data_IF_468123592701
#
_entry.id   IF_468123592701
#
_cell.length_a   1.000
_cell.length_b   1.000
_cell.length_c   1.000
_cell.angle_alpha   90.00
_cell.angle_beta   90.00
_cell.angle_gamma   90.00
#
_symmetry.space_group_name_H-M   'P 1'
#
loop_
_entity.id
_entity.type
_entity.pdbx_description
1 polymer ?
#
# COMPACT_ATOMS: atom_id res chain seq x y z
N UNK A 1 12.14 21.77 -4.38
CA UNK A 1 12.17 21.52 -3.04
C UNK A 1 12.78 20.07 -2.93
N UNK A 2 13.21 19.17 -2.32
CA UNK A 2 13.41 17.70 -2.24
C UNK A 2 12.16 17.11 -1.96
N UNK A 3 11.62 15.84 -2.14
CA UNK A 3 10.65 14.98 -1.87
C UNK A 3 10.17 15.10 -0.16
N UNK A 4 11.46 14.77 0.40
CA UNK A 4 11.68 14.85 1.94
C UNK A 4 11.50 16.29 2.42
N UNK A 5 11.42 17.28 1.86
CA UNK A 5 10.85 18.83 2.56
C UNK A 5 8.79 18.93 2.24
N UNK A 6 8.18 17.91 1.77
CA UNK A 6 6.73 18.01 1.54
C UNK A 6 6.04 18.14 2.41
N UNK A 7 5.16 17.49 2.75
CA UNK A 7 4.17 17.13 3.77
C UNK A 7 3.82 15.69 3.31
N UNK A 8 3.77 14.76 4.22
CA UNK A 8 3.57 13.38 3.38
C UNK A 8 2.18 13.02 2.72
N UNK A 9 2.26 12.30 1.92
CA UNK A 9 1.00 11.87 0.67
C UNK A 9 0.03 11.05 1.71
N UNK A 10 0.34 10.14 2.64
CA UNK A 10 -0.84 9.40 3.33
C UNK A 10 -2.10 9.65 3.79
N UNK A 11 -2.06 10.54 4.15
CA UNK A 11 -3.60 10.97 4.84
C UNK A 11 -4.62 11.80 3.32
N UNK A 12 -3.86 12.54 2.64
CA UNK A 12 -4.30 12.60 0.98
C UNK A 12 -4.89 11.73 0.45
N UNK A 13 -4.07 10.49 0.05
CA UNK A 13 -4.33 9.61 -0.39
C UNK A 13 -4.92 8.47 0.36
N UNK A 14 -5.28 8.02 1.59
CA UNK A 14 -6.21 7.87 2.68
C UNK A 14 -7.72 8.49 2.49
N UNK A 15 -7.85 9.73 2.14
CA UNK A 15 -9.21 10.26 2.10
C UNK A 15 -9.67 9.91 0.62
N UNK A 16 -8.92 10.21 -0.30
CA UNK A 16 -9.11 9.59 -1.48
C UNK A 16 -9.79 8.20 -1.73
N UNK A 17 -8.87 7.24 -1.30
CA UNK A 17 -9.50 5.94 -1.59
C UNK A 17 -10.16 5.88 -0.42
N UNK A 18 -10.81 6.31 0.24
CA UNK A 18 -11.73 5.95 1.55
C UNK A 18 -13.29 6.68 0.59
N UNK A 19 -12.85 7.88 -0.07
CA UNK A 19 -14.04 7.94 -0.86
C UNK A 19 -14.37 7.31 -2.35
N UNK A 20 -13.34 6.94 -2.92
CA UNK A 20 -13.37 5.94 -4.64
C UNK A 20 -14.26 4.74 -3.47
N UNK A 21 -13.95 4.13 -2.40
CA UNK A 21 -14.26 2.88 -1.89
C UNK A 21 -15.82 3.09 -1.77
N UNK A 22 -16.18 4.54 -1.05
CA UNK A 22 -18.08 4.90 -1.11
C UNK A 22 -18.67 4.79 -2.22
N UNK A 23 -18.00 5.48 -3.02
CA UNK A 23 -18.60 5.67 -4.52
C UNK A 23 -18.49 4.42 -5.11
N UNK A 24 -18.17 4.02 -5.34
CA UNK A 24 -18.18 2.19 -5.84
C UNK A 24 -19.00 0.83 -4.56
N UNK A 25 -19.64 1.38 -3.66
CA UNK A 25 -20.32 0.89 -2.62
C UNK A 25 -19.45 0.20 -1.97
N UNK A 26 -18.47 -0.12 -1.83
CA UNK A 26 -17.88 -0.89 -1.03
C UNK A 26 -17.28 -0.67 0.41
N UNK A 27 -17.32 -1.56 1.12
CA UNK A 27 -17.30 -1.25 2.81
C UNK A 27 -15.67 -0.78 3.23
N UNK A 28 -14.96 0.26 3.54
CA UNK A 28 -13.82 0.70 3.98
C UNK A 28 -13.21 0.19 5.00
N UNK A 29 -12.14 -0.62 4.82
CA UNK A 29 -11.82 -1.22 5.92
C UNK A 29 -10.29 -0.55 6.65
N UNK A 30 -10.11 -0.25 7.25
CA UNK A 30 -8.07 0.10 7.57
C UNK A 30 -7.17 -1.12 8.09
N UNK A 31 -5.93 -1.32 7.77
CA UNK A 31 -4.94 -1.86 8.41
C UNK A 31 -4.25 -1.05 9.45
N UNK A 32 -4.16 -1.35 10.80
CA UNK A 32 -3.55 -0.17 11.41
C UNK A 32 -2.24 -1.42 12.44
N UNK A 33 -1.14 -0.70 12.91
CA UNK A 33 0.08 -0.94 13.18
C UNK A 33 -0.38 -0.94 14.53
N UNK A 34 -0.32 -1.75 15.67
CA UNK A 34 -0.75 -1.34 17.30
C UNK A 34 0.14 -1.17 18.11
N UNK A 35 1.61 -1.76 17.43
CA UNK A 35 3.23 -1.28 18.15
C UNK A 35 3.62 0.08 18.13
N UNK A 36 3.20 1.08 17.12
CA UNK A 36 3.55 2.57 17.34
C UNK A 36 3.10 2.95 18.38
N UNK A 37 3.97 4.11 18.88
CA UNK A 37 3.50 5.11 19.48
C UNK A 37 1.75 5.88 19.54
N UNK A 38 1.15 6.11 20.75
CA UNK A 38 -0.27 6.89 20.69
C UNK A 38 -1.15 6.27 20.18
N UNK A 39 -1.10 4.72 19.49
CA UNK A 39 -2.03 4.16 18.52
C UNK A 39 -3.61 3.82 20.02
N UNK A 40 -4.78 3.92 20.13
CA UNK A 40 -5.54 4.17 21.30
C UNK A 40 -6.82 3.37 20.50
N UNK A 41 -6.77 2.01 20.74
CA UNK A 41 -7.67 0.87 20.04
C UNK A 41 -7.64 -0.34 20.79
N UNK A 42 -8.89 -0.52 21.17
CA UNK A 42 -9.29 -2.11 22.04
C UNK A 42 -8.54 -3.41 21.28
N UNK A 43 -7.05 -2.87 21.98
CA UNK A 43 -6.35 -3.98 21.76
C UNK A 43 -6.59 -5.77 22.08
N UNK A 44 -7.64 -6.15 22.64
CA UNK A 44 -7.87 -7.32 23.17
C UNK A 44 -8.63 -7.57 21.96
N UNK A 45 -8.42 -6.98 20.15
CA UNK A 45 -9.30 -7.25 18.99
C UNK A 45 -7.74 -7.62 18.37
N UNK A 46 -6.71 -7.03 18.81
CA UNK A 46 -5.05 -7.07 17.89
C UNK A 46 -5.12 -8.33 17.51
N UNK A 47 -4.03 -8.52 16.63
CA UNK A 47 -3.25 -9.31 16.02
C UNK A 47 -2.39 -9.53 15.53
N UNK A 48 -1.28 -10.44 15.84
CA UNK A 48 0.46 -10.24 15.25
C UNK A 48 0.62 -8.73 14.72
N UNK A 49 0.61 -7.94 16.12
CA UNK A 49 1.07 -6.37 15.89
C UNK A 49 -0.22 -5.59 15.17
N UNK A 50 -1.51 -6.30 14.88
CA UNK A 50 -2.44 -5.16 13.77
C UNK A 50 -3.66 -5.16 14.40
N UNK A 51 -4.12 -4.39 13.88
CA UNK A 51 -5.57 -4.67 14.52
C UNK A 51 -5.98 -3.86 12.77
N UNK A 52 -7.83 -4.64 12.29
CA UNK A 52 -8.62 -4.46 11.45
C UNK A 52 -9.35 -3.50 11.44
N UNK A 53 -10.29 -1.87 11.15
CA UNK A 53 -10.75 -1.55 11.20
C UNK A 53 -11.96 -0.98 10.57
N UNK A 54 -13.23 -1.41 10.82
CA UNK A 54 -14.19 -0.91 9.63
C UNK A 54 -14.25 0.63 9.57
N UNK A 55 -13.92 1.34 9.15
CA UNK A 55 -14.58 2.55 8.79
C UNK A 55 -15.51 3.08 8.10
N UNK A 56 -16.48 2.52 7.41
CA UNK A 56 -17.46 2.49 6.51
C UNK A 56 -18.52 3.57 7.21
N UNK A 57 -19.24 4.01 6.93
CA UNK A 57 -20.18 5.43 7.67
C UNK A 57 -21.48 4.53 8.61
N UNK A 58 -21.66 3.56 7.94
CA UNK A 58 -22.45 2.63 9.21
C UNK A 58 -21.96 2.20 10.27
N UNK A 59 -20.52 2.09 10.61
CA UNK A 59 -20.03 1.09 11.64
C UNK A 59 -19.33 2.15 12.34
N UNK A 60 -19.29 3.65 12.31
CA UNK A 60 -18.56 4.71 12.89
C UNK A 60 -19.42 5.86 12.95
N UNK A 61 -19.31 6.12 14.45
CA UNK A 61 -19.94 7.72 14.65
C UNK A 61 -18.63 8.94 14.48
N UNK A 62 -18.72 9.88 14.46
CA UNK A 62 -17.66 10.97 14.32
C UNK A 62 -16.31 10.55 13.45
N UNK A 63 -16.44 10.45 12.46
CA UNK A 63 -15.23 9.64 11.83
C UNK A 63 -14.42 11.06 11.29
N UNK A 64 -13.05 11.11 11.68
CA UNK A 64 -12.29 12.17 11.08
C UNK A 64 -11.04 11.83 10.72
N UNK A 65 -10.69 11.69 9.46
CA UNK A 65 -9.41 11.26 8.34
C UNK A 65 -8.67 12.96 8.16
N UNK A 66 -8.01 12.81 9.85
CA UNK A 66 -7.62 14.58 9.76
C UNK A 66 -5.80 13.99 9.03
N UNK A 67 -4.64 15.06 8.69
CA UNK A 67 -4.01 14.90 8.37
C UNK A 67 -2.31 14.38 9.50
N UNK A 68 -2.92 14.49 10.52
CA UNK A 68 -2.12 13.57 11.62
C UNK A 68 -2.59 12.58 12.01
N UNK A 69 -3.74 11.86 12.09
CA UNK A 69 -4.02 11.41 12.83
C UNK A 69 -5.80 10.71 12.14
N UNK A 70 -6.25 9.65 12.34
CA UNK A 70 -7.71 9.07 12.11
C UNK A 70 -7.98 9.04 13.44
N UNK A 71 -9.42 9.34 13.43
CA UNK A 71 -10.58 9.40 14.97
C UNK A 71 -11.95 8.94 14.64
N UNK A 72 -12.29 8.31 15.42
CA UNK A 72 -13.94 8.08 15.35
C UNK A 72 -14.21 6.98 16.74
N UNK A 73 -15.51 6.77 16.58
CA UNK A 73 -15.80 6.00 18.06
C UNK A 73 -16.92 4.92 17.07
N UNK A 74 -16.35 3.64 17.98
CA UNK A 74 -16.96 2.55 17.46
C UNK A 74 -17.62 1.44 18.38
N UNK A 75 -18.43 0.32 18.47
CA UNK A 75 -18.73 -0.90 18.85
C UNK A 75 -17.76 -1.87 18.68
N UNK A 76 -17.05 -2.35 19.76
CA UNK A 76 -16.34 -3.27 19.97
C UNK A 76 -17.12 -4.46 21.37
N UNK A 77 -17.47 -5.36 20.77
CA UNK A 77 -18.21 -6.88 21.41
C UNK A 77 -19.64 -6.08 21.84
N UNK A 78 -19.78 -4.95 20.98
CA UNK A 78 -20.98 -3.89 21.88
C UNK A 78 -21.16 -2.94 22.16
N UNK A 79 -19.95 -2.47 23.09
CA UNK A 79 -18.86 -1.73 23.91
C UNK A 79 -18.76 -0.41 23.21
N UNK A 80 -19.11 0.29 23.21
CA UNK A 80 -18.50 1.83 22.42
C UNK A 80 -17.62 1.97 23.55
N UNK A 81 -16.31 2.28 22.20
CA UNK A 81 -15.47 2.83 22.43
C UNK A 81 -14.53 3.88 21.43
N UNK A 82 -13.78 4.83 21.70
CA UNK A 82 -13.27 6.03 20.81
C UNK A 82 -11.95 5.21 20.25
N UNK A 83 -11.74 5.39 19.46
CA UNK A 83 -10.66 5.00 18.44
C UNK A 83 -9.73 6.44 17.82
N UNK A 84 -8.27 6.30 18.54
CA UNK A 84 -7.91 7.16 18.05
C UNK A 84 -6.45 6.58 17.47
N UNK A 85 -6.11 6.72 15.73
CA UNK A 85 -4.63 6.30 15.66
C UNK A 85 -3.93 7.48 14.64
N UNK A 86 -2.44 7.35 14.87
CA UNK A 86 -1.35 8.26 14.18
C UNK A 86 -1.30 7.61 12.74
N UNK A 87 -1.10 8.41 11.92
CA UNK A 87 -1.00 8.43 10.46
C UNK A 87 0.34 7.51 9.93
N UNK A 88 1.04 7.56 11.27
CA UNK A 88 2.13 6.99 10.87
C UNK A 88 2.17 5.36 11.15
N UNK A 89 1.12 5.00 11.50
CA UNK A 89 0.38 3.59 12.25
C UNK A 89 -1.29 2.94 10.99
N UNK A 90 -1.30 3.74 10.16
CA UNK A 90 -2.13 3.44 8.77
C UNK A 90 -1.27 2.76 7.86
N UNK A 91 -1.24 1.61 7.87
CA UNK A 91 -0.54 0.90 7.24
C UNK A 91 -0.85 0.52 5.80
N UNK A 92 -2.37 0.14 6.03
CA UNK A 92 -3.53 0.36 4.40
C UNK A 92 -4.90 0.68 4.70
N UNK A 93 -5.27 0.74 3.18
CA UNK A 93 -6.98 1.08 3.30
C UNK A 93 -7.41 -0.03 1.91
N UNK A 94 -8.37 -0.61 2.56
CA UNK A 94 -9.09 -2.16 1.47
C UNK A 94 -10.31 -2.23 1.72
N UNK A 95 -10.96 -2.36 0.69
CA UNK A 95 -12.73 -3.03 0.33
C UNK A 95 -12.82 -4.38 1.37
N UNK A 96 -13.69 -4.97 2.44
CA UNK A 96 -13.51 -5.87 3.14
C UNK A 96 -14.14 -6.90 1.82
N UNK A 97 -14.56 -6.37 0.65
CA UNK A 97 -15.51 -7.21 -0.30
C UNK A 97 -14.63 -8.00 -1.60
N UNK A 98 -13.32 -7.37 -1.70
CA UNK A 98 -12.72 -7.57 -2.73
C UNK A 98 -11.27 -7.27 -2.61
N UNK A 99 -11.07 -6.76 -2.05
CA UNK A 99 -9.10 -6.43 -1.14
C UNK A 99 -8.96 -5.06 -2.34
N UNK A 100 -10.23 -4.49 -2.81
CA UNK A 100 -9.34 -2.90 -3.81
C UNK A 100 -9.59 -2.12 -2.90
N UNK A 101 -7.88 -1.33 -3.31
CA UNK A 101 -7.24 -0.60 -2.29
C UNK A 101 -5.93 -0.54 -2.58
N UNK A 102 -5.54 0.25 -1.43
CA UNK A 102 -3.86 0.55 -1.70
C UNK A 102 -3.08 -0.04 -0.14
N UNK A 103 -2.10 -0.40 -0.26
CA UNK A 103 -0.91 -0.41 1.21
C UNK A 103 -0.74 0.76 0.83
N UNK A 104 -0.18 1.74 2.05
CA UNK A 104 0.93 2.81 2.20
C UNK A 104 1.92 2.29 2.13
N UNK A 105 3.08 3.41 1.38
CA UNK A 105 4.57 3.62 1.18
C UNK A 105 5.11 3.67 2.34
N UNK A 106 6.38 4.08 2.46
CA UNK A 106 7.09 4.00 3.70
C UNK A 106 7.29 5.82 3.59
N UNK A 107 7.19 6.86 4.34
CA UNK A 107 7.43 8.06 4.06
C UNK A 107 8.55 8.49 5.13
N UNK A 108 9.26 9.43 4.87
CA UNK A 108 10.22 10.12 5.74
C UNK A 108 9.75 10.62 7.19
N UNK A 109 8.80 11.38 6.96
CA UNK A 109 7.83 12.02 7.88
C UNK A 109 7.43 10.71 9.21
N UNK A 110 7.66 9.40 9.04
CA UNK A 110 7.18 8.53 9.59
C UNK A 110 8.13 7.23 10.29
N UNK A 111 9.26 7.25 9.02
CA UNK A 111 10.08 6.47 9.11
C UNK A 111 10.91 6.62 10.89
N UNK A 112 10.80 7.88 11.59
CA UNK A 112 11.65 8.18 12.95
C UNK A 112 10.81 7.78 13.50
N UNK A 113 10.01 7.44 13.69
CA UNK A 113 8.84 6.94 14.47
C UNK A 113 8.92 5.04 14.50
N UNK A 114 9.63 4.59 13.55
CA UNK A 114 9.79 3.02 13.49
C UNK A 114 11.22 2.32 14.16
N UNK A 115 12.33 3.61 15.12
CA UNK A 115 13.20 3.15 15.13
C UNK A 115 13.03 2.54 16.91
N UNK A 116 12.61 0.87 17.02
CA UNK A 116 12.97 0.24 17.72
C UNK A 116 13.66 -1.52 16.95
N UNK A 117 14.32 -1.24 18.22
CA UNK A 117 15.76 -1.87 17.64
C UNK A 117 15.54 -3.87 17.51
N UNK A 118 15.81 -4.17 15.98
CA UNK A 118 15.61 -5.00 15.33
C UNK A 118 16.83 -6.20 15.86
N UNK A 119 16.06 -7.14 17.34
CA UNK A 119 16.70 -8.02 18.04
C UNK A 119 16.65 -9.25 17.48
N UNK A 120 17.77 -9.31 15.99
CA UNK A 120 17.88 -10.55 15.15
C UNK A 120 18.61 -11.77 15.92
N UNK A 121 18.49 -11.89 17.27
CA UNK A 121 18.56 -13.37 17.68
C UNK A 121 18.92 -14.69 16.54
N UNK A 122 20.15 -15.24 16.43
CA UNK A 122 20.30 -15.86 15.55
C UNK A 122 20.45 -17.44 15.24
N UNK A 123 20.17 -17.70 13.88
CA UNK A 123 19.86 -19.19 13.52
C UNK A 123 20.89 -19.34 11.80
N UNK A 124 21.50 -20.50 12.17
CA UNK A 124 22.72 -20.33 11.00
C UNK A 124 21.83 -21.44 9.99
N UNK A 125 21.95 -21.46 8.85
CA UNK A 125 21.45 -22.72 7.72
C UNK A 125 22.20 -22.31 6.77
N UNK A 126 23.32 -23.47 6.36
CA UNK A 126 24.29 -23.60 5.84
C UNK A 126 23.66 -24.82 4.76
N UNK A 127 23.40 -23.98 3.56
CA UNK A 127 22.76 -25.19 2.33
C UNK A 127 23.94 -25.00 0.95
N UNK A 128 24.21 -25.96 0.76
CA UNK A 128 25.54 -26.18 0.10
C UNK A 128 25.14 -25.83 -1.63
N UNK A 129 25.94 -25.18 -2.17
CA UNK A 129 26.11 -25.08 -3.66
C UNK A 129 26.21 -26.23 -4.24
N UNK A 130 25.30 -26.97 -5.06
CA UNK A 130 25.76 -27.65 -6.23
C UNK A 130 26.16 -27.17 -7.77
N UNK A 131 27.02 -27.31 -8.91
CA UNK A 131 27.23 -26.91 -9.89
C UNK A 131 27.49 -28.64 -10.62
N UNK A 132 26.98 -28.57 -11.55
CA UNK A 132 27.09 -29.96 -12.68
C UNK A 132 27.06 -28.85 -14.40
N UNK A 133 28.37 -29.46 -15.35
CA UNK A 133 28.40 -28.49 -16.85
C UNK A 133 29.09 -29.63 -17.66
N UNK A 134 27.99 -29.79 -18.57
CA UNK A 134 29.02 -30.61 -19.72
C UNK A 134 28.70 -31.81 -20.08
N UNK A 135 27.73 -32.71 -21.21
CA UNK A 135 27.70 -31.71 -22.60
C UNK A 135 27.04 -32.93 -23.33
N UNK A 136 26.22 -32.53 -24.81
CA UNK A 136 26.56 -32.41 -26.09
C UNK A 136 26.56 -33.47 -26.68
N UNK A 137 26.43 -33.67 -27.78
CA UNK A 137 25.77 -32.85 -29.11
C UNK A 137 24.50 -33.25 -29.18
N UNK A 138 23.65 -33.77 -30.29
CA UNK A 138 24.17 -33.31 -31.66
C UNK A 138 22.55 -33.12 -32.66
N UNK A 139 22.88 -33.51 -33.68
CA UNK A 139 21.61 -33.80 -34.88
C UNK A 139 20.88 -32.68 -35.57
N UNK A 140 21.10 -31.87 -36.32
CA UNK A 140 20.23 -31.83 -37.42
C UNK A 140 19.53 -30.73 -37.93
N UNK A 141 19.41 -29.85 -39.13
CA UNK A 141 18.49 -28.95 -39.36
C UNK A 141 17.31 -29.34 -40.44
N UNK A 142 16.22 -28.90 -41.37
CA UNK A 142 17.04 -28.23 -42.39
C UNK A 142 16.22 -26.84 -42.48
N UNK A 143 16.90 -26.12 -43.44
CA UNK A 143 16.24 -24.73 -43.82
C UNK A 143 15.24 -25.02 -44.44
N UNK A 144 14.36 -24.03 -44.90
CA UNK A 144 13.70 -22.64 -45.08
C UNK A 144 13.37 -21.73 -45.28
N UNK A 145 12.87 -20.53 -46.13
CA UNK A 145 13.20 -19.17 -45.72
C UNK A 145 11.91 -18.52 -46.59
N UNK A 146 11.71 -17.19 -46.42
CA UNK A 146 10.62 -16.31 -46.83
C UNK A 146 10.96 -14.96 -46.23
N UNK A 147 11.19 -14.02 -47.09
CA UNK A 147 11.91 -12.46 -46.96
C UNK A 147 10.22 -12.25 -46.53
N UNK A 148 9.87 -11.24 -45.89
CA UNK A 148 8.44 -10.13 -45.66
C UNK A 148 8.75 -8.73 -44.41
N UNK A 149 9.21 -8.29 -44.69
CA UNK A 149 9.19 -6.83 -44.11
C UNK A 149 7.52 -6.27 -43.89
N UNK A 150 6.98 -6.29 -42.96
CA UNK A 150 6.08 -5.80 -42.49
C UNK A 150 5.93 -5.27 -40.79
N UNK A 151 7.03 -4.38 -41.36
CA UNK A 151 6.77 -3.14 -39.62
C UNK A 151 5.56 -1.89 -40.00
N UNK A 152 4.82 -1.80 -39.40
CA UNK A 152 3.25 -1.05 -39.23
C UNK A 152 3.75 0.36 -38.75
N UNK A 153 2.94 0.91 -39.74
CA UNK A 153 4.11 2.47 -39.78
C UNK A 153 3.02 3.22 -38.77
N UNK A 154 4.09 4.36 -38.03
CA UNK A 154 4.09 4.68 -36.62
C UNK A 154 3.45 6.16 -37.10
N UNK A 155 2.18 6.19 -36.45
CA UNK A 155 1.36 7.34 -36.60
C UNK A 155 1.77 8.93 -36.61
N UNK A 156 1.68 10.26 -37.42
CA UNK A 156 2.47 11.04 -37.41
C UNK A 156 2.35 12.26 -36.20
N UNK A 157 4.08 12.73 -35.88
CA UNK A 157 4.17 13.10 -34.51
C UNK A 157 3.47 14.77 -34.57
N UNK A 158 2.32 14.47 -34.47
CA UNK A 158 1.71 15.62 -33.17
C UNK A 158 1.85 16.29 -32.46
N UNK A 159 2.19 17.74 -32.64
CA UNK A 159 2.44 18.29 -31.54
C UNK A 159 2.09 18.38 -30.31
N UNK A 160 2.74 18.27 -29.10
CA UNK A 160 2.41 18.14 -27.99
C UNK A 160 1.32 19.24 -27.50
N UNK A 161 0.29 19.27 -27.22
CA UNK A 161 -0.39 20.76 -27.04
C UNK A 161 -0.26 21.21 -25.55
N UNK A 162 0.49 22.64 -25.76
CA UNK A 162 1.00 23.36 -24.60
C UNK A 162 -0.01 23.81 -23.89
N UNK A 163 -0.39 23.65 -22.69
CA UNK A 163 -1.26 24.47 -21.59
C UNK A 163 -0.16 26.06 -21.44
N UNK A 164 -0.98 26.98 -21.28
CA UNK A 164 -0.64 28.35 -20.93
C UNK A 164 -1.83 29.00 -20.14
N UNK A 165 -1.30 29.43 -18.96
CA UNK A 165 -1.95 30.06 -17.98
C UNK A 165 -2.74 31.88 -18.76
N UNK A 166 -3.81 31.24 -19.04
CA UNK A 166 -4.61 33.04 -19.11
C UNK A 166 -4.60 33.82 -17.61
N UNK A 167 -3.79 34.97 -18.19
CA UNK A 167 -3.90 36.25 -17.43
C UNK A 167 -5.22 36.85 -16.86
#
# INVERSE_FOLDING_TARGET
MALSQLSPRRPYLLRAFYDWLLDNQLTPHLVVDVTLPDVMVPMEFARDGQIVLNIAPRAVGGLELADDSVRFNARFGGVPRQVYVPMAAVMAIYARENGAGTMFESEPAYEAAGEHEDFQDGAPASGAVMSIVDSSPDSEAPEDGSDSDDEPPQPPKGGRPSLRVVK
#
